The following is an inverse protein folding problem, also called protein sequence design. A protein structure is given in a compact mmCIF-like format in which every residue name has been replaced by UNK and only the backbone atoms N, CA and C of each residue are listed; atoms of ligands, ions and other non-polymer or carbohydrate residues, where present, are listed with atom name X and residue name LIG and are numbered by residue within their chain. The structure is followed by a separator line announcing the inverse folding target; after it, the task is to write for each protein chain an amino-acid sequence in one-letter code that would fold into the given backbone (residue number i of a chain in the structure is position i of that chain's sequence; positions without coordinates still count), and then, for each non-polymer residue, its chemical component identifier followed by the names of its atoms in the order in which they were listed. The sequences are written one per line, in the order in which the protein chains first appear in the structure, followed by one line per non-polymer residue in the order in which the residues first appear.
data_IF_819969354713
#
_entry.id   IF_819969354713
#
_cell.length_a   1.000
_cell.length_b   1.000
_cell.length_c   1.000
_cell.angle_alpha   90.00
_cell.angle_beta   90.00
_cell.angle_gamma   90.00
#
_symmetry.space_group_name_H-M   'P 1'
#
loop_
_entity.id
_entity.type
_entity.pdbx_description
1 polymer ?
#
# COMPACT_ATOMS: atom_id res chain seq x y z
N UNK A 1 69.34 -39.23 -30.14
CA UNK A 1 67.95 -38.76 -31.49
C UNK A 1 66.95 -38.14 -29.73
N UNK A 2 66.55 -37.28 -29.66
CA UNK A 2 66.20 -36.73 -28.65
C UNK A 2 66.04 -34.95 -28.40
N UNK A 3 65.23 -34.71 -29.35
CA UNK A 3 65.32 -33.16 -28.90
C UNK A 3 63.48 -32.49 -29.79
N UNK A 4 62.46 -32.79 -29.63
CA UNK A 4 61.56 -31.82 -29.75
C UNK A 4 60.39 -32.04 -28.98
N UNK A 5 60.34 -31.68 -27.76
CA UNK A 5 59.05 -31.70 -26.92
C UNK A 5 59.09 -30.50 -26.09
N UNK A 6 59.30 -29.32 -26.53
CA UNK A 6 59.42 -28.21 -25.59
C UNK A 6 59.07 -26.90 -26.68
N UNK A 7 58.31 -26.92 -27.80
CA UNK A 7 57.45 -25.53 -28.55
C UNK A 7 56.18 -25.63 -27.82
N UNK A 8 55.67 -26.04 -27.33
CA UNK A 8 54.02 -26.59 -27.25
C UNK A 8 53.37 -25.77 -25.89
N UNK A 9 54.60 -25.29 -25.29
CA UNK A 9 54.32 -24.66 -23.64
C UNK A 9 54.14 -23.48 -23.28
N UNK A 10 55.01 -22.63 -24.30
CA UNK A 10 54.81 -20.84 -24.11
C UNK A 10 53.27 -20.26 -24.95
N UNK A 11 52.65 -21.31 -25.34
CA UNK A 11 51.00 -20.26 -25.92
C UNK A 11 49.86 -20.42 -24.59
N UNK A 12 50.38 -20.95 -23.69
CA UNK A 12 49.60 -21.37 -22.64
C UNK A 12 49.85 -20.63 -21.12
N UNK A 13 50.55 -19.50 -21.17
CA UNK A 13 51.40 -18.73 -20.18
C UNK A 13 50.62 -17.41 -20.13
N UNK A 14 50.29 -16.69 -21.61
CA UNK A 14 50.27 -15.55 -22.09
C UNK A 14 48.39 -15.20 -22.34
N UNK A 15 47.89 -16.65 -22.51
CA UNK A 15 45.93 -16.04 -22.77
C UNK A 15 45.42 -16.28 -21.49
N UNK A 16 45.82 -17.15 -20.47
CA UNK A 16 45.04 -17.46 -19.37
C UNK A 16 44.29 -15.76 -17.85
N UNK A 17 45.59 -15.03 -18.01
CA UNK A 17 45.30 -13.77 -17.03
C UNK A 17 44.21 -12.75 -17.66
N UNK A 18 43.96 -12.51 -19.25
CA UNK A 18 42.90 -11.99 -19.18
C UNK A 18 41.61 -12.47 -19.27
N UNK A 19 41.31 -14.00 -19.29
CA UNK A 19 40.37 -14.39 -19.58
C UNK A 19 39.65 -14.59 -18.12
N UNK A 20 40.35 -14.51 -16.98
CA UNK A 20 39.90 -14.64 -15.31
C UNK A 20 39.53 -13.25 -15.00
N UNK A 21 39.92 -12.14 -15.18
CA UNK A 21 39.81 -10.86 -15.03
C UNK A 21 38.35 -10.03 -15.61
N UNK A 22 38.43 -10.38 -16.37
CA UNK A 22 37.38 -10.27 -17.84
C UNK A 22 35.97 -10.59 -17.42
N UNK A 23 36.21 -11.89 -17.69
CA UNK A 23 34.87 -13.00 -16.86
C UNK A 23 33.64 -12.41 -15.96
N UNK A 24 34.47 -12.00 -15.16
CA UNK A 24 33.03 -11.89 -13.95
C UNK A 24 32.66 -10.57 -13.61
N UNK A 25 33.24 -9.76 -14.40
CA UNK A 25 32.28 -8.48 -15.21
C UNK A 25 31.87 -8.87 -16.27
N UNK A 26 31.86 -9.53 -16.85
CA UNK A 26 30.56 -9.94 -17.89
C UNK A 26 29.12 -11.30 -17.18
N UNK A 27 29.52 -11.86 -16.29
CA UNK A 27 28.77 -12.51 -15.28
C UNK A 27 27.94 -11.76 -14.50
N UNK A 28 28.52 -10.32 -13.97
CA UNK A 28 27.93 -9.22 -13.20
C UNK A 28 26.92 -8.49 -13.79
N UNK A 29 27.38 -8.26 -15.21
CA UNK A 29 26.50 -8.07 -15.97
C UNK A 29 25.26 -8.40 -16.50
N UNK A 30 25.60 -10.07 -16.71
CA UNK A 30 24.48 -10.85 -17.74
C UNK A 30 23.50 -11.32 -15.74
N UNK A 31 23.86 -11.09 -14.80
CA UNK A 31 23.15 -11.38 -13.78
C UNK A 31 22.24 -10.37 -13.94
N UNK A 32 22.85 -9.07 -13.56
CA UNK A 32 22.44 -7.87 -13.63
C UNK A 32 20.81 -7.77 -14.34
N UNK A 33 21.15 -8.40 -15.62
CA UNK A 33 20.33 -7.98 -17.25
C UNK A 33 19.14 -9.24 -16.68
N UNK A 34 19.57 -9.95 -16.14
CA UNK A 34 18.41 -11.46 -16.20
C UNK A 34 17.82 -11.21 -14.67
N UNK A 35 18.26 -10.40 -13.79
CA UNK A 35 17.36 -9.72 -12.68
C UNK A 35 16.54 -9.25 -13.13
N UNK A 36 16.75 -7.80 -13.97
CA UNK A 36 15.99 -7.17 -14.34
C UNK A 36 15.19 -7.79 -14.86
N UNK A 37 15.49 -8.54 -16.21
CA UNK A 37 14.31 -9.04 -16.71
C UNK A 37 12.99 -9.85 -16.02
N UNK A 38 13.70 -10.52 -15.03
CA UNK A 38 12.64 -11.57 -14.21
C UNK A 38 11.70 -10.29 -13.30
N UNK A 39 12.41 -9.43 -12.71
CA UNK A 39 11.37 -8.17 -12.09
C UNK A 39 10.36 -8.30 -12.76
N UNK A 40 11.14 -7.83 -13.92
CA UNK A 40 10.08 -6.64 -15.28
C UNK A 40 8.69 -7.72 -15.16
N UNK A 41 9.23 -9.04 -15.05
CA UNK A 41 8.08 -10.23 -15.73
C UNK A 41 7.23 -10.05 -14.48
N UNK A 42 7.35 -10.17 -13.24
CA UNK A 42 7.10 -10.12 -12.15
C UNK A 42 5.79 -8.91 -11.51
N UNK A 43 6.68 -8.02 -11.95
CA UNK A 43 5.77 -6.72 -11.79
C UNK A 43 4.16 -6.68 -12.27
N UNK A 44 3.66 -7.13 -13.04
CA UNK A 44 2.27 -6.90 -13.46
C UNK A 44 1.44 -8.25 -12.43
N UNK A 45 2.26 -8.89 -12.31
CA UNK A 45 1.47 -10.34 -11.15
C UNK A 45 1.05 -9.59 -9.75
N UNK A 46 2.51 -9.03 -9.08
CA UNK A 46 2.45 -8.31 -7.54
C UNK A 46 1.77 -7.03 -7.78
N UNK A 47 1.73 -6.24 -9.00
CA UNK A 47 0.91 -5.22 -9.25
C UNK A 47 -0.68 -5.90 -8.92
N UNK A 48 -1.26 -6.97 -9.61
CA UNK A 48 -2.41 -7.61 -9.55
C UNK A 48 -2.88 -7.94 -7.99
N UNK A 49 -1.83 -8.81 -7.76
CA UNK A 49 -2.07 -8.80 -6.37
C UNK A 49 -2.44 -8.13 -5.20
N UNK A 50 -1.86 -6.57 -4.93
CA UNK A 50 -1.96 -5.92 -4.49
C UNK A 50 -3.50 -5.22 -4.66
N UNK A 51 -3.60 -4.83 -5.71
CA UNK A 51 -4.74 -4.29 -6.40
C UNK A 51 -5.98 -5.18 -6.07
N UNK A 52 -5.92 -6.70 -6.10
CA UNK A 52 -7.07 -7.46 -5.89
C UNK A 52 -7.26 -7.17 -4.26
N UNK A 53 -6.02 -7.32 -3.48
CA UNK A 53 -6.06 -7.34 -2.30
C UNK A 53 -6.81 -5.94 -1.58
N UNK A 54 -6.24 -4.45 -1.90
CA UNK A 54 -7.10 -3.23 -2.18
C UNK A 54 -8.14 -2.99 -2.30
N UNK A 55 -8.72 -3.62 -3.46
CA UNK A 55 -10.17 -3.19 -3.71
C UNK A 55 -10.92 -5.05 -2.72
N UNK A 56 -10.23 -5.83 -2.26
CA UNK A 56 -11.26 -6.93 -1.74
C UNK A 56 -11.56 -5.91 -0.13
N UNK A 57 -11.61 -4.71 -0.18
CA UNK A 57 -12.39 -3.94 0.83
C UNK A 57 -13.53 -3.52 0.13
N UNK A 58 -13.72 -3.42 -1.04
CA UNK A 58 -14.73 -3.12 -1.66
C UNK A 58 -15.52 -3.90 -2.73
N UNK A 59 -15.82 -5.17 -2.13
CA UNK A 59 -16.70 -6.04 -3.40
C UNK A 59 -17.75 -5.64 -4.45
N UNK A 60 -17.35 -5.82 -5.80
CA UNK A 60 -18.43 -4.96 -6.74
C UNK A 60 -18.17 -3.81 -7.50
N UNK A 61 -17.10 -2.88 -6.56
CA UNK A 61 -16.49 -1.88 -7.01
C UNK A 61 -15.25 -1.52 -8.04
N UNK A 62 -15.09 -1.00 -9.11
CA UNK A 62 -14.31 -0.32 -9.63
C UNK A 62 -13.30 0.25 -8.71
N UNK A 63 -11.61 0.91 -8.93
CA UNK A 63 -11.32 2.23 -7.93
C UNK A 63 -11.99 3.50 -7.80
N UNK A 64 -12.82 3.64 -9.14
CA UNK A 64 -13.72 4.74 -8.54
C UNK A 64 -14.46 4.92 -7.94
N UNK A 65 -15.14 3.75 -7.87
CA UNK A 65 -16.45 3.73 -6.98
C UNK A 65 -16.23 3.67 -5.69
N UNK A 66 -14.65 2.56 -5.53
CA UNK A 66 -14.17 2.85 -3.92
C UNK A 66 -13.65 4.09 -3.86
N UNK A 67 -13.54 5.07 -4.19
CA UNK A 67 -13.03 6.54 -4.37
C UNK A 67 -14.15 7.20 -3.49
N UNK A 68 -15.31 7.28 -4.14
CA UNK A 68 -16.73 7.91 -3.94
C UNK A 68 -16.74 7.37 -2.90
N UNK A 69 -17.27 6.33 -2.86
CA UNK A 69 -17.81 5.79 -1.30
C UNK A 69 -17.36 6.28 0.01
N UNK A 70 -15.56 6.24 -0.13
CA UNK A 70 -14.67 6.53 0.85
C UNK A 70 -15.08 7.92 1.09
N UNK A 71 -15.09 8.65 -0.39
CA UNK A 71 -15.27 10.18 -0.22
C UNK A 71 -16.54 10.70 0.71
N UNK A 72 -17.43 9.86 0.55
CA UNK A 72 -18.62 9.62 1.36
C UNK A 72 -17.78 9.91 3.14
N UNK A 73 -17.82 8.64 3.29
CA UNK A 73 -17.37 8.38 4.70
C UNK A 73 -16.06 9.20 5.05
N UNK A 74 -15.26 9.66 4.70
CA UNK A 74 -14.51 10.73 4.68
C UNK A 74 -15.06 12.04 5.38
N UNK A 75 -16.22 12.41 4.35
CA UNK A 75 -17.22 13.85 4.64
C UNK A 75 -18.09 13.36 6.22
N UNK A 76 -18.37 12.76 6.37
CA UNK A 76 -19.77 11.85 7.01
C UNK A 76 -18.61 11.79 8.78
N UNK A 77 -17.15 11.16 8.68
CA UNK A 77 -16.16 11.56 9.48
C UNK A 77 -15.75 12.73 10.28
N UNK A 78 -15.65 13.95 9.00
CA UNK A 78 -15.43 14.96 9.24
C UNK A 78 -16.09 16.02 10.25
N UNK A 79 -17.62 15.30 9.80
CA UNK A 79 -19.23 16.03 10.35
C UNK A 79 -18.96 15.87 11.79
N UNK A 80 -18.99 14.57 11.81
CA UNK A 80 -18.83 13.97 13.36
C UNK A 80 -17.84 14.77 14.27
N UNK A 81 -16.77 14.54 13.81
CA UNK A 81 -15.52 15.00 14.68
C UNK A 81 -15.91 16.60 15.12
N UNK A 82 -16.26 17.47 13.78
CA UNK A 82 -16.68 18.97 14.10
C UNK A 82 -17.83 18.71 15.39
N UNK A 83 -18.97 17.96 14.82
CA UNK A 83 -19.92 18.00 16.13
C UNK A 83 -19.35 17.77 17.45
N UNK A 84 -18.62 16.89 17.99
CA UNK A 84 -18.43 16.88 18.94
C UNK A 84 -17.29 17.53 19.58
N UNK A 85 -16.66 18.50 19.40
CA UNK A 85 -15.91 19.45 19.47
C UNK A 85 -17.00 20.44 20.79
N UNK A 86 -15.76 20.36 21.93
CA UNK A 86 -16.59 21.23 23.13
C UNK A 86 -16.90 22.44 22.61
N UNK A 87 -18.42 23.02 22.67
CA UNK A 87 -18.50 24.58 22.44
C UNK A 87 -17.97 25.22 23.44
N UNK A 88 -17.55 26.62 23.83
CA UNK A 88 -17.39 27.14 24.84
C UNK A 88 -18.99 27.56 25.58
N UNK A 89 -18.74 27.66 26.57
CA UNK A 89 -20.61 28.13 27.06
C UNK A 89 -21.86 26.99 27.25
N UNK A 90 -21.54 25.89 26.40
CA UNK A 90 -22.29 24.91 26.11
C UNK A 90 -23.07 24.43 27.48
N UNK A 91 -24.06 24.79 28.25
CA UNK A 91 -24.75 24.43 29.56
C UNK A 91 -25.40 23.30 28.64
N UNK A 92 -25.89 22.37 29.04
CA UNK A 92 -25.51 20.53 28.69
C UNK A 92 -27.66 20.94 28.33
N UNK A 93 -28.21 21.43 27.30
CA UNK A 93 -29.15 21.60 26.76
C UNK A 93 -29.28 20.57 25.24
N UNK A 94 -29.77 20.18 24.40
CA UNK A 94 -30.60 18.75 23.29
C UNK A 94 -29.68 18.68 22.46
N UNK A 95 -28.11 19.21 22.77
CA UNK A 95 -27.50 18.56 21.43
C UNK A 95 -27.04 16.99 21.47
N UNK A 96 -27.65 16.12 21.99
CA UNK A 96 -27.73 14.60 22.32
C UNK A 96 -27.91 14.11 20.86
N UNK A 97 -29.39 14.54 20.38
CA UNK A 97 -29.87 14.07 19.22
C UNK A 97 -28.75 14.43 17.72
N UNK A 98 -28.45 15.55 17.82
CA UNK A 98 -27.62 16.34 16.44
C UNK A 98 -25.92 15.04 16.84
N UNK A 99 -25.81 14.63 17.65
CA UNK A 99 -24.26 13.99 17.81
C UNK A 99 -25.07 12.66 17.32
N UNK A 100 -26.41 12.03 17.69
CA UNK A 100 -26.71 10.41 17.61
C UNK A 100 -27.01 10.49 15.57
N UNK A 101 -27.63 11.92 15.23
CA UNK A 101 -27.54 11.60 13.71
C UNK A 101 -26.46 11.65 12.81
N UNK A 102 -25.11 12.03 13.34
CA UNK A 102 -24.09 12.52 12.71
C UNK A 102 -23.31 11.07 13.17
N UNK A 103 -23.65 10.21 14.33
CA UNK A 103 -22.96 8.93 13.98
C UNK A 103 -23.46 7.93 13.03
N UNK A 104 -24.98 7.86 12.94
CA UNK A 104 -25.74 7.13 12.35
C UNK A 104 -25.03 7.48 10.62
N UNK A 105 -24.78 8.98 10.24
CA UNK A 105 -24.41 8.80 9.02
C UNK A 105 -23.01 8.15 8.89
N UNK A 106 -22.13 8.22 9.80
CA UNK A 106 -20.90 7.85 9.42
C UNK A 106 -21.21 6.39 9.70
N UNK A 107 -22.08 5.58 10.66
CA UNK A 107 -22.01 4.06 10.13
C UNK A 107 -23.29 3.62 8.98
N UNK A 108 -23.47 4.28 8.29
CA UNK A 108 -24.78 3.99 6.97
C UNK A 108 -22.90 4.30 5.88
N UNK A 109 -22.60 5.51 5.95
CA UNK A 109 -21.37 5.52 5.18
C UNK A 109 -20.46 4.17 5.27
N UNK A 110 -20.37 3.95 6.45
CA UNK A 110 -19.06 2.82 7.09
C UNK A 110 -19.75 1.59 5.80
N UNK A 111 -20.76 1.62 6.47
CA UNK A 111 -21.70 -0.02 5.96
C UNK A 111 -21.73 0.48 4.30
N UNK A 112 -21.96 1.48 3.69
CA UNK A 112 -21.96 1.60 1.83
C UNK A 112 -20.11 1.54 1.82
N UNK A 113 -19.45 2.02 1.97
CA UNK A 113 -17.59 1.64 1.80
C UNK A 113 -17.54 0.28 1.76
N UNK A 114 -18.00 -0.55 3.01
CA UNK A 114 -17.36 -1.79 3.13
C UNK A 114 -18.57 -2.97 3.25
N UNK A 115 -18.34 -4.03 2.26
CA UNK A 115 -19.49 -4.93 2.32
C UNK A 115 -19.34 -6.40 3.10
N UNK A 116 -17.47 -6.30 3.45
CA UNK A 116 -17.66 -7.90 4.04
C UNK A 116 -16.51 -7.72 4.62
N UNK A 117 -15.58 -7.16 4.96
CA UNK A 117 -14.71 -7.16 5.70
C UNK A 117 -14.38 -5.82 7.28
N UNK A 118 -15.71 -5.47 7.59
CA UNK A 118 -15.99 -4.73 8.49
C UNK A 118 -15.56 -5.23 10.29
N UNK A 119 -15.63 -6.93 10.18
CA UNK A 119 -15.24 -7.21 11.11
C UNK A 119 -13.51 -7.44 11.84
N UNK A 120 -13.61 -6.84 12.89
CA UNK A 120 -12.08 -6.38 13.36
C UNK A 120 -10.82 -7.03 13.14
N UNK A 121 -11.05 -8.51 13.50
CA UNK A 121 -10.09 -9.33 12.91
C UNK A 121 -9.82 -9.68 11.55
N UNK A 122 -10.71 -9.45 10.78
CA UNK A 122 -10.42 -9.41 9.32
C UNK A 122 -10.30 -8.40 8.56
N UNK A 123 -10.48 -6.56 9.04
CA UNK A 123 -9.73 -6.12 8.97
C UNK A 123 -8.44 -6.16 9.10
N UNK A 124 -7.76 -6.31 10.44
CA UNK A 124 -6.41 -6.59 10.87
C UNK A 124 -5.67 -6.92 10.20
N UNK A 125 -6.09 -8.44 9.59
CA UNK A 125 -5.39 -9.69 8.40
C UNK A 125 -5.42 -8.64 6.76
N UNK A 126 -6.57 -8.05 6.66
CA UNK A 126 -6.71 -7.77 5.33
C UNK A 126 -5.33 -6.38 4.92
N UNK A 127 -5.15 -5.61 5.91
CA UNK A 127 -4.22 -4.88 6.12
C UNK A 127 -3.01 -5.21 6.29
N UNK A 128 -2.37 -6.46 6.92
CA UNK A 128 -1.29 -7.07 7.30
C UNK A 128 -1.22 -7.77 6.06
N UNK A 129 -1.98 -8.19 4.98
CA UNK A 129 -1.94 -9.11 3.83
C UNK A 129 -1.70 -7.76 2.43
N UNK A 130 -2.17 -6.07 3.00
CA UNK A 130 -1.80 -5.40 1.90
C UNK A 130 -0.53 -5.01 1.78
N UNK A 131 0.04 -4.87 2.90
CA UNK A 131 1.39 -4.53 3.60
C UNK A 131 2.47 -5.44 2.96
N UNK A 132 2.17 -6.74 3.60
CA UNK A 132 3.02 -8.01 2.89
C UNK A 132 2.62 -8.04 1.35
N UNK A 133 2.10 -7.32 0.56
CA UNK A 133 2.15 -7.47 -0.96
C UNK A 133 3.20 -6.19 -1.17
N UNK A 134 2.92 -5.07 -1.34
CA UNK A 134 3.36 -3.90 -1.26
C UNK A 134 5.25 -4.38 -0.41
N UNK A 135 5.43 -5.16 0.49
CA UNK A 135 6.79 -5.59 0.77
C UNK A 135 7.46 -6.29 -0.39
N UNK A 136 6.54 -7.15 -1.40
CA UNK A 136 7.08 -7.70 -2.35
C UNK A 136 7.24 -6.62 -3.56
N UNK A 137 6.07 -6.10 -3.90
CA UNK A 137 6.04 -5.32 -5.27
C UNK A 137 7.92 -4.27 -4.70
N UNK A 138 8.02 -3.56 -3.72
CA UNK A 138 8.70 -2.82 -3.66
C UNK A 138 10.36 -4.00 -3.17
N UNK A 139 10.31 -4.98 -2.62
CA UNK A 139 11.49 -5.96 -2.99
C UNK A 139 11.55 -6.36 -4.28
N UNK A 140 10.99 -6.19 -5.06
CA UNK A 140 11.01 -6.53 -6.90
C UNK A 140 11.22 -5.46 -7.46
N UNK A 141 10.75 -4.47 -7.36
CA UNK A 141 10.92 -3.28 -8.03
C UNK A 141 11.66 -1.92 -7.73
N UNK A 142 12.02 -2.20 -6.08
CA UNK A 142 12.82 -0.65 -5.21
C UNK A 142 14.75 -0.84 -6.14
N UNK A 143 15.22 -2.46 -6.44
CA UNK A 143 16.02 -1.36 -7.14
C UNK A 143 16.09 -1.33 -8.69
N UNK A 144 14.78 -1.13 -9.11
CA UNK A 144 14.72 -0.82 -10.64
C UNK A 144 13.69 0.12 -10.72
N UNK A 145 13.60 1.26 -9.61
CA UNK A 145 12.55 2.23 -9.54
C UNK A 145 12.73 2.94 -10.89
N UNK A 146 13.57 3.74 -10.92
CA UNK A 146 14.52 4.59 -12.50
C UNK A 146 13.54 3.90 -13.46
N UNK A 147 13.98 2.20 -13.76
CA UNK A 147 13.50 1.90 -15.23
C UNK A 147 11.95 1.12 -15.10
N UNK A 148 11.62 1.29 -13.52
CA UNK A 148 9.93 0.95 -14.09
C UNK A 148 9.31 2.56 -14.06
N UNK A 149 9.54 3.78 -13.64
CA UNK A 149 9.02 4.66 -13.66
C UNK A 149 8.21 5.13 -12.23
N UNK A 150 9.06 4.07 -11.51
CA UNK A 150 8.80 4.47 -10.14
C UNK A 150 9.24 5.61 -9.20
N UNK A 151 9.09 6.96 -8.62
CA UNK A 151 9.03 7.76 -8.38
C UNK A 151 9.86 7.58 -6.90
N UNK A 152 11.11 7.90 -6.57
CA UNK A 152 11.68 7.72 -5.28
C UNK A 152 11.00 7.62 -3.73
N UNK A 153 9.98 9.24 -4.13
CA UNK A 153 9.25 9.05 -2.71
C UNK A 153 7.99 8.37 -2.71
N UNK A 154 7.78 7.59 -3.64
CA UNK A 154 6.49 6.78 -3.63
C UNK A 154 6.64 5.76 -2.85
N UNK A 155 7.61 5.11 -2.85
CA UNK A 155 7.80 3.37 -1.88
C UNK A 155 7.39 4.49 -0.51
N UNK A 156 8.02 5.59 -0.13
CA UNK A 156 7.98 5.65 1.39
C UNK A 156 6.33 6.42 1.69
N UNK A 157 5.85 6.80 0.99
CA UNK A 157 4.34 7.99 0.88
C UNK A 157 3.36 6.19 1.09
N UNK A 158 3.87 5.08 0.36
CA UNK A 158 2.93 3.96 0.73
C UNK A 158 2.99 3.57 1.60
N UNK A 159 4.48 2.83 2.23
CA UNK A 159 4.65 2.41 3.61
C UNK A 159 4.21 3.53 4.25
N UNK A 160 4.21 4.77 4.37
CA UNK A 160 3.69 5.69 5.55
C UNK A 160 1.69 5.37 5.54
N UNK A 161 1.22 5.71 4.53
CA UNK A 161 0.32 5.42 4.34
C UNK A 161 -0.41 4.17 4.89
N UNK A 162 0.25 2.65 4.64
CA UNK A 162 -0.19 1.69 5.00
C UNK A 162 0.47 1.28 7.07
N UNK A 163 1.32 2.07 7.38
CA UNK A 163 1.44 2.04 8.44
C UNK A 163 0.75 2.79 9.34
N UNK A 164 -0.26 3.97 8.94
CA UNK A 164 -1.56 4.60 9.61
C UNK A 164 -2.65 3.46 9.23
N UNK A 165 -2.79 2.21 8.16
CA UNK A 165 -3.89 1.65 8.79
C UNK A 165 -3.78 0.74 9.37
N UNK A 166 -1.82 0.37 9.99
CA UNK A 166 -1.66 -1.42 10.87
C UNK A 166 -1.28 -0.45 11.78
N UNK A 167 -1.72 0.54 12.52
CA UNK A 167 -1.52 0.98 13.78
C UNK A 167 -2.36 0.26 14.49
N UNK A 168 -1.83 -0.49 15.67
CA UNK A 168 -1.99 -1.40 16.58
C UNK A 168 -3.13 -0.94 17.40
N UNK A 169 -3.08 0.55 17.82
CA UNK A 169 -3.85 0.59 18.60
C UNK A 169 -5.51 1.02 18.30
N UNK A 170 -6.52 1.26 17.55
CA UNK A 170 -7.54 1.86 17.06
C UNK A 170 -7.74 0.66 15.62
N UNK A 171 -8.65 -0.18 15.60
CA UNK A 171 -9.21 -0.53 14.30
C UNK A 171 -10.23 0.44 13.58
N UNK A 172 -9.65 1.18 12.85
CA UNK A 172 -10.16 2.43 12.16
C UNK A 172 -11.62 2.46 11.80
N UNK A 173 -12.06 1.41 11.24
CA UNK A 173 -13.42 1.06 10.95
C UNK A 173 -14.42 0.24 11.85
N UNK A 174 -14.74 0.60 12.74
CA UNK A 174 -15.67 0.38 13.69
C UNK A 174 -16.84 1.01 13.33
N UNK A 175 -17.81 0.29 12.99
CA UNK A 175 -19.42 0.66 14.07
C UNK A 175 -19.48 1.52 14.99
N UNK A 176 -19.62 2.87 15.09
CA UNK A 176 -19.86 3.18 16.73
C UNK A 176 -20.91 2.59 16.86
N UNK A 177 -20.90 1.96 18.39
CA UNK A 177 -21.80 1.72 19.23
C UNK A 177 -22.15 2.21 20.45
N UNK A 178 -22.99 3.19 20.53
CA UNK A 178 -23.59 3.81 21.64
C UNK A 178 -24.62 5.30 21.71
N UNK A 179 -25.86 5.48 21.93
CA UNK A 179 -26.40 6.13 22.24
C UNK A 179 -25.83 7.09 23.01
N UNK A 180 -26.67 8.37 23.27
CA UNK A 180 -26.27 9.17 24.02
C UNK A 180 -24.86 9.45 25.24
N UNK A 181 -24.78 8.03 25.55
CA UNK A 181 -23.76 7.69 26.62
C UNK A 181 -22.24 7.75 26.25
N UNK A 182 -21.48 7.51 25.01
CA UNK A 182 -19.78 7.94 24.93
C UNK A 182 -19.63 9.27 24.72
N UNK A 183 -18.63 9.60 25.38
CA UNK A 183 -18.00 10.67 25.84
C UNK A 183 -17.76 10.88 24.44
N UNK A 184 -17.86 12.79 24.46
CA UNK A 184 -17.64 13.32 22.83
C UNK A 184 -16.38 13.43 22.54
N UNK A 185 -15.07 13.32 23.88
CA UNK A 185 -13.60 13.21 23.09
C UNK A 185 -13.38 11.69 22.54
N UNK A 186 -14.26 10.75 22.87
CA UNK A 186 -14.05 9.16 22.08
C UNK A 186 -14.59 9.34 21.37
N UNK A 187 -15.43 10.21 20.82
CA UNK A 187 -16.30 10.81 19.52
C UNK A 187 -15.25 10.68 18.48
N UNK A 188 -15.06 11.90 18.91
CA UNK A 188 -13.67 12.63 18.26
C UNK A 188 -12.15 11.97 18.02
N UNK A 189 -11.81 11.29 18.88
CA UNK A 189 -10.57 10.50 18.72
C UNK A 189 -10.77 8.98 17.46
N UNK A 190 -12.11 8.36 17.39
CA UNK A 190 -12.62 7.54 16.76
C UNK A 190 -12.94 8.33 15.64
N UNK A 191 -13.52 9.48 15.04
CA UNK A 191 -14.18 9.82 13.85
C UNK A 191 -12.66 10.54 13.25
N UNK A 192 -10.99 10.94 14.30
CA UNK A 192 -9.88 11.29 13.90
C UNK A 192 -9.25 10.05 13.30
N UNK A 193 -9.24 9.52 13.66
CA UNK A 193 -8.34 7.78 13.36
C UNK A 193 -9.17 7.34 11.85
N UNK A 194 -10.39 7.33 11.95
CA UNK A 194 -11.19 6.92 11.14
C UNK A 194 -10.92 7.95 9.62
N UNK A 195 -10.72 9.53 9.75
CA UNK A 195 -10.11 10.55 8.94
C UNK A 195 -8.70 10.24 8.15
N UNK A 196 -8.37 9.77 9.22
CA UNK A 196 -7.02 9.18 8.79
C UNK A 196 -6.34 7.93 8.13
N UNK A 197 -7.31 7.06 7.88
CA UNK A 197 -7.41 5.92 7.72
C UNK A 197 -8.13 6.16 6.15
N UNK A 198 -8.82 6.48 6.26
CA UNK A 198 -9.89 6.91 5.03
C UNK A 198 -9.20 7.60 3.91
N UNK A 199 -8.07 8.47 4.88
CA UNK A 199 -6.86 9.45 3.67
C UNK A 199 -6.26 8.50 2.69
N UNK A 200 -5.68 7.60 4.23
CA UNK A 200 -4.56 6.62 3.88
C UNK A 200 -4.97 5.81 2.47
N UNK A 201 -6.15 5.22 2.65
CA UNK A 201 -7.06 4.25 1.64
C UNK A 201 -7.15 4.87 0.58
N UNK A 202 -7.73 6.16 0.39
CA UNK A 202 -7.97 7.07 -0.47
C UNK A 202 -6.30 7.51 -1.50
N UNK A 203 -5.24 7.52 -0.59
CA UNK A 203 -3.78 7.79 -1.27
C UNK A 203 -3.44 6.40 -2.24
N UNK A 204 -3.78 5.49 -1.39
CA UNK A 204 -3.27 4.17 -2.05
C UNK A 204 -4.03 3.99 -2.96
N UNK A 205 -5.64 4.03 -2.86
CA UNK A 205 -6.43 4.27 -4.82
C UNK A 205 -5.76 5.15 -5.59
N UNK A 206 -5.17 6.14 -5.59
CA UNK A 206 -4.61 7.06 -6.40
C UNK A 206 -3.23 6.71 -6.43
N UNK A 207 -2.63 5.97 -6.11
CA UNK A 207 -1.14 4.93 -6.37
C UNK A 207 -1.37 3.45 -7.04
N UNK A 208 -2.65 3.75 -7.14
CA UNK A 208 -2.87 2.36 -7.65
C UNK A 208 -2.82 2.50 -9.05
N UNK A 209 -3.50 3.36 -10.08
CA UNK A 209 -3.57 3.83 -11.28
C UNK A 209 -2.44 4.32 -12.00
N UNK A 210 -1.03 4.37 -10.97
CA UNK A 210 0.14 4.38 -11.53
C UNK A 210 0.94 3.16 -11.22
N UNK A 211 0.29 2.28 -10.45
CA UNK A 211 1.23 1.22 -10.32
C UNK A 211 0.66 0.07 -11.47
N UNK A 212 -0.60 0.90 -11.33
CA UNK A 212 -1.01 -0.21 -12.94
C UNK A 212 -0.40 -0.24 -14.20
N UNK A 213 -0.35 1.56 -14.43
CA UNK A 213 0.48 1.90 -15.92
C UNK A 213 1.87 1.44 -15.76
N UNK A 214 2.50 1.45 -14.56
CA UNK A 214 3.92 0.81 -14.55
C UNK A 214 3.84 -0.58 -14.60
N UNK A 215 2.80 -1.88 -14.50
CA UNK A 215 2.60 -2.83 -14.75
C UNK A 215 2.08 -3.49 -16.20
N UNK A 216 1.66 -2.98 -16.83
CA UNK A 216 1.47 -2.72 -17.98
C UNK A 216 2.47 -2.05 -19.09
N UNK A 217 3.30 -1.78 -18.62
CA UNK A 217 4.46 -0.91 -19.19
C UNK A 217 5.49 -1.88 -19.34
N UNK A 218 5.56 -2.73 -17.91
CA UNK A 218 6.46 -3.56 -18.01
C UNK A 218 6.11 -5.22 -18.93
N UNK A 219 4.99 -5.34 -18.92
CA UNK A 219 5.13 -6.81 -19.81
C UNK A 219 4.56 -6.01 -21.25
N UNK A 220 4.70 -4.83 -22.23
CA UNK A 220 4.84 -5.03 -23.47
C UNK A 220 6.23 -4.99 -23.95
#
# INVERSE_FOLDING_TARGET
MGTNLVSGLIGFLVGVPFALIFVPHLAARQAQTMGRAAALRQAPVLVSQFRDTLLGGFPSDTSGGARERLKVLLTASKALSFAAKPQPGEIRGPGSSHLADQIDEVNRALEQAFVVKARNSQQKVWFAELRAYWRQLETVLGPHLYDVGLRPEQPVQIEAALTKLTADRDTPFLRMTGGSSVPPAQLRMLASAMINSVGALLYLLDQLDDLERIGRASAS
#
